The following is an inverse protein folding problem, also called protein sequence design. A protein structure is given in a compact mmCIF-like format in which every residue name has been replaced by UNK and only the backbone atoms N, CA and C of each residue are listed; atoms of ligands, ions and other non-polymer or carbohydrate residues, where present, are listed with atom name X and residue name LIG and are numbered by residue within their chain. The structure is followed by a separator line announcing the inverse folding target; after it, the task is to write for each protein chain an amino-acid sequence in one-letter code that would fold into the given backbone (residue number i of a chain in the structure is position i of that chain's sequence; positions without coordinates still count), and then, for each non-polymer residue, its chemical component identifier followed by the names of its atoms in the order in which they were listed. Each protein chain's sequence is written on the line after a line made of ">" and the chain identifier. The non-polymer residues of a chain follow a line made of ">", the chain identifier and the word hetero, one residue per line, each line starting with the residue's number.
data_IF_708751125224
#
_entry.id   IF_708751125224
#
_cell.length_a   1.000
_cell.length_b   1.000
_cell.length_c   1.000
_cell.angle_alpha   90.00
_cell.angle_beta   90.00
_cell.angle_gamma   90.00
#
_symmetry.space_group_name_H-M   'P 1'
#
loop_
_entity.id
_entity.type
_entity.pdbx_description
1 polymer ?
#
# COMPACT_ATOMS: atom_id res chain seq x y z
N UNK A 1 12.91 8.12 27.19
CA UNK A 1 12.71 8.98 26.00
C UNK A 1 13.10 8.05 25.12
N UNK A 2 12.51 7.31 24.05
CA UNK A 2 13.22 6.43 23.19
C UNK A 2 13.69 7.20 21.70
N UNK A 3 15.40 6.83 22.29
CA UNK A 3 16.40 7.78 21.55
C UNK A 3 16.37 6.78 20.36
N UNK A 4 16.78 7.08 19.25
CA UNK A 4 16.64 6.75 17.58
C UNK A 4 17.74 5.52 17.70
N UNK A 5 18.51 5.16 18.94
CA UNK A 5 18.40 3.83 19.09
C UNK A 5 18.05 2.34 18.84
N UNK A 6 16.80 2.56 19.01
CA UNK A 6 15.56 1.37 19.16
C UNK A 6 14.78 1.03 17.83
N UNK A 7 15.13 2.09 17.23
CA UNK A 7 14.44 1.83 16.05
C UNK A 7 14.89 0.74 14.70
N UNK A 8 13.98 -0.26 14.51
CA UNK A 8 15.19 -1.16 13.22
C UNK A 8 15.58 -0.26 12.45
N UNK A 9 16.90 -0.99 11.79
CA UNK A 9 17.87 -0.43 10.58
C UNK A 9 16.99 -0.14 9.59
N UNK A 10 16.20 -1.18 9.21
CA UNK A 10 14.99 -1.30 7.75
C UNK A 10 14.14 0.18 7.47
N UNK A 11 13.24 0.24 9.10
CA UNK A 11 12.91 1.79 8.96
C UNK A 11 13.70 3.04 8.80
N UNK A 12 14.71 2.84 9.48
CA UNK A 12 15.36 4.46 9.31
C UNK A 12 16.17 4.30 7.88
N UNK A 13 16.05 3.24 6.94
CA UNK A 13 16.39 3.33 5.50
C UNK A 13 15.47 3.73 4.70
N UNK A 14 14.27 3.41 5.47
CA UNK A 14 12.75 4.25 4.86
C UNK A 14 12.18 5.11 5.08
N UNK A 15 13.19 5.93 5.97
CA UNK A 15 13.02 7.31 6.53
C UNK A 15 12.43 7.67 8.14
N UNK A 16 11.81 5.84 8.24
CA UNK A 16 11.49 6.12 9.86
C UNK A 16 12.33 6.20 11.03
N UNK A 17 12.38 7.05 11.48
CA UNK A 17 13.42 7.19 12.20
C UNK A 17 12.86 7.37 13.91
N UNK A 18 11.96 7.40 14.33
CA UNK A 18 11.34 7.69 15.58
C UNK A 18 10.02 6.63 15.81
N UNK A 19 9.60 6.26 17.13
CA UNK A 19 8.59 5.73 17.62
C UNK A 19 7.73 7.37 17.89
N UNK A 20 5.93 6.83 17.71
CA UNK A 20 5.31 8.18 18.16
C UNK A 20 4.67 7.89 19.37
N UNK A 21 5.25 6.97 20.17
CA UNK A 21 4.78 6.47 21.60
C UNK A 21 5.36 6.03 22.41
N UNK A 22 5.65 6.59 23.58
CA UNK A 22 6.54 6.29 24.95
C UNK A 22 5.69 4.79 25.52
N UNK A 23 4.57 3.74 24.93
CA UNK A 23 4.26 2.57 25.32
C UNK A 23 5.39 2.00 24.96
N UNK A 24 5.76 0.89 25.82
CA UNK A 24 6.88 -0.39 25.28
C UNK A 24 6.23 -1.29 24.58
N UNK A 25 6.65 -1.87 23.72
CA UNK A 25 6.30 -2.91 22.27
C UNK A 25 5.75 -3.73 23.20
N UNK A 26 5.11 -4.68 22.14
CA UNK A 26 4.53 -5.58 23.18
C UNK A 26 5.26 -7.32 23.01
N UNK A 27 6.01 -7.20 21.93
CA UNK A 27 7.19 -7.66 20.91
C UNK A 27 5.97 -9.18 20.43
N UNK A 28 5.74 -10.40 19.88
CA UNK A 28 4.87 -11.17 19.40
C UNK A 28 4.76 -10.54 17.52
N UNK A 29 4.29 -11.79 17.15
CA UNK A 29 4.11 -11.87 15.78
C UNK A 29 2.79 -11.97 15.33
N UNK A 30 2.44 -11.59 13.83
CA UNK A 30 1.59 -11.06 13.20
C UNK A 30 1.16 -12.45 12.14
N UNK A 31 0.05 -12.43 11.76
CA UNK A 31 -0.21 -13.51 10.71
C UNK A 31 0.50 -14.65 10.50
N UNK A 32 0.19 -15.32 12.04
CA UNK A 32 0.94 -16.95 12.22
C UNK A 32 -0.08 -17.71 11.37
N UNK A 33 -1.65 -17.30 11.67
CA UNK A 33 -2.13 -17.84 10.82
C UNK A 33 -3.44 -17.03 9.87
N UNK A 34 -4.28 -17.46 8.93
CA UNK A 34 -4.62 -17.04 8.24
C UNK A 34 -5.93 -15.71 8.52
N UNK A 35 -6.76 -16.39 9.88
CA UNK A 35 -7.44 -16.10 11.00
C UNK A 35 -7.28 -14.77 11.51
N UNK A 36 -5.46 -14.60 11.51
CA UNK A 36 -5.31 -13.93 12.86
C UNK A 36 -4.83 -12.60 12.08
N UNK A 37 -5.48 -12.17 10.75
CA UNK A 37 -5.16 -11.03 10.06
C UNK A 37 -6.53 -11.13 8.80
N UNK A 38 -7.59 -10.16 10.17
CA UNK A 38 -8.56 -9.71 8.70
C UNK A 38 -9.01 -8.42 8.36
N UNK A 39 -9.17 -8.08 7.19
CA UNK A 39 -9.22 -7.16 6.85
C UNK A 39 -11.36 -7.13 5.77
N UNK A 40 -11.67 -6.24 6.46
CA UNK A 40 -12.91 -5.67 5.75
C UNK A 40 -13.26 -4.41 5.28
N UNK A 41 -13.42 -4.25 4.27
CA UNK A 41 -14.09 -2.76 3.43
C UNK A 41 -14.55 -2.01 3.82
N UNK A 42 -14.65 -0.81 4.06
CA UNK A 42 -15.44 -0.04 5.06
C UNK A 42 -16.00 1.10 3.78
N UNK A 43 -17.19 1.39 3.27
CA UNK A 43 -17.79 2.25 2.04
C UNK A 43 -18.94 3.23 2.75
N UNK A 44 -18.71 3.94 2.05
CA UNK A 44 -20.00 5.26 2.47
C UNK A 44 -21.68 4.24 1.89
N UNK A 45 -22.16 3.38 2.65
CA UNK A 45 -23.33 2.70 2.13
C UNK A 45 -24.28 3.63 1.56
N UNK A 46 -24.62 4.85 2.38
CA UNK A 46 -25.52 5.67 2.16
C UNK A 46 -25.90 6.65 0.37
N UNK A 47 -24.49 6.35 -0.05
CA UNK A 47 -24.06 7.24 -1.15
C UNK A 47 -24.52 5.71 -2.13
N UNK A 48 -24.97 4.99 -2.10
CA UNK A 48 -25.07 3.17 -3.04
C UNK A 48 -26.48 3.08 -3.35
N UNK A 49 -26.45 3.08 -4.92
CA UNK A 49 -27.98 3.04 -5.56
C UNK A 49 -28.05 1.44 -5.65
N UNK A 50 -28.44 0.90 -4.66
CA UNK A 50 -28.72 -0.55 -5.27
C UNK A 50 -30.27 -0.91 -5.10
N UNK A 51 -30.34 -2.11 -5.83
CA UNK A 51 -31.66 -2.93 -6.25
C UNK A 51 -31.45 -4.16 -6.18
N UNK A 52 -31.96 -4.71 -5.55
CA UNK A 52 -31.87 -6.57 -5.07
C UNK A 52 -32.76 -7.11 -6.54
N UNK A 53 -33.49 -6.42 -6.95
CA UNK A 53 -33.77 -6.86 -8.27
C UNK A 53 -33.12 -6.71 -9.92
N UNK A 54 -32.47 -7.15 -10.55
CA UNK A 54 -32.18 -6.73 -12.12
C UNK A 54 -33.05 -6.28 -12.78
N UNK A 55 -33.02 -4.85 -12.98
CA UNK A 55 -33.65 -4.22 -14.61
C UNK A 55 -33.02 -3.13 -15.29
N UNK A 56 -33.36 -2.76 -16.06
CA UNK A 56 -32.53 -1.99 -17.28
C UNK A 56 -32.03 -0.67 -16.16
N UNK A 57 -32.17 -0.01 -15.37
CA UNK A 57 -31.99 1.05 -14.71
C UNK A 57 -30.40 0.25 -13.79
N UNK A 58 -30.86 -0.94 -13.32
CA UNK A 58 -30.16 -1.59 -12.02
C UNK A 58 -29.44 -2.78 -12.73
N UNK A 59 -28.16 -2.57 -13.45
CA UNK A 59 -28.05 -3.76 -14.39
C UNK A 59 -26.80 -4.42 -13.85
N UNK A 60 -25.79 -3.48 -12.91
CA UNK A 60 -24.46 -3.84 -12.66
C UNK A 60 -24.34 -5.01 -11.54
N UNK A 61 -23.92 -5.80 -11.54
CA UNK A 61 -24.13 -7.02 -10.34
C UNK A 61 -23.04 -6.45 -9.13
N UNK A 62 -23.38 -6.41 -8.09
CA UNK A 62 -22.60 -5.61 -6.95
C UNK A 62 -22.52 -7.19 -5.88
N UNK A 63 -21.18 -7.52 -5.38
CA UNK A 63 -20.74 -8.82 -4.86
C UNK A 63 -20.58 -8.16 -3.49
N UNK A 64 -20.42 -8.98 -2.43
CA UNK A 64 -19.54 -9.35 -1.64
C UNK A 64 -18.22 -10.25 -1.52
N UNK A 65 -16.72 -9.96 -1.84
CA UNK A 65 -15.84 -10.56 -2.32
C UNK A 65 -15.04 -11.19 -0.94
N UNK A 66 -15.07 -12.23 -0.42
CA UNK A 66 -14.45 -12.90 0.20
C UNK A 66 -13.23 -13.88 -0.18
N UNK A 67 -12.18 -13.78 0.25
CA UNK A 67 -10.80 -13.92 -0.19
C UNK A 67 -10.24 -14.34 0.62
N UNK A 68 -9.03 -15.34 0.73
CA UNK A 68 -8.38 -15.94 1.32
C UNK A 68 -6.96 -16.59 0.84
N UNK A 69 -6.66 -16.40 1.67
CA UNK A 69 -4.92 -16.55 0.93
C UNK A 69 -4.43 -16.13 -0.44
N UNK A 70 -4.78 -15.30 -0.85
CA UNK A 70 -4.53 -15.34 -2.50
C UNK A 70 -4.62 -13.63 -3.08
N UNK A 71 -3.79 -12.98 -3.36
CA UNK A 71 -3.91 -11.55 -3.88
C UNK A 71 -4.96 -11.76 -4.78
N UNK A 72 -5.60 -10.01 -4.76
CA UNK A 72 -6.92 -9.50 -5.60
C UNK A 72 -6.58 -9.70 -6.91
N UNK A 73 -5.78 -9.39 -8.17
CA UNK A 73 -5.61 -9.81 -9.11
C UNK A 73 -5.48 -11.08 -9.67
N UNK A 74 -5.00 -12.64 -8.85
CA UNK A 74 -5.38 -13.87 -8.75
C UNK A 74 -6.59 -14.13 -8.55
N UNK A 75 -7.14 -13.32 -7.06
CA UNK A 75 -8.64 -13.99 -7.08
C UNK A 75 -9.60 -13.45 -7.96
N UNK A 76 -9.80 -12.39 -9.15
CA UNK A 76 -10.38 -11.79 -9.69
C UNK A 76 -9.84 -12.78 -11.38
N UNK A 77 -8.81 -13.00 -11.31
CA UNK A 77 -8.60 -14.41 -12.26
C UNK A 77 -9.43 -15.10 -12.67
N UNK A 78 -9.32 -15.77 -11.34
CA UNK A 78 -9.86 -17.17 -10.42
C UNK A 78 -11.78 -17.26 -10.90
N UNK A 79 -12.23 -15.90 -10.29
CA UNK A 79 -13.06 -15.88 -10.42
C UNK A 79 -13.64 -15.94 -12.02
N UNK A 80 -12.91 -15.26 -12.98
CA UNK A 80 -13.28 -14.95 -14.59
C UNK A 80 -12.94 -16.04 -15.24
N UNK A 81 -12.08 -17.25 -14.82
CA UNK A 81 -11.72 -18.40 -15.12
C UNK A 81 -12.89 -19.58 -15.19
N UNK A 82 -13.26 -19.40 -13.44
CA UNK A 82 -14.62 -20.13 -13.52
C UNK A 82 -16.17 -19.45 -13.62
N UNK A 83 -16.60 -18.16 -13.59
CA UNK A 83 -17.67 -17.83 -14.33
C UNK A 83 -17.72 -17.30 -14.98
N UNK A 84 -16.69 -17.12 -15.91
CA UNK A 84 -17.02 -16.16 -17.06
C UNK A 84 -17.27 -14.33 -16.44
N UNK A 85 -16.90 -14.25 -15.30
CA UNK A 85 -17.14 -12.72 -14.26
C UNK A 85 -16.07 -12.39 -14.17
N UNK A 86 -16.04 -10.77 -15.45
CA UNK A 86 -14.83 -9.90 -15.15
C UNK A 86 -15.38 -8.73 -13.73
N UNK A 87 -14.38 -9.04 -12.65
CA UNK A 87 -15.30 -8.13 -11.48
C UNK A 87 -14.18 -7.02 -11.56
N UNK A 88 -14.58 -5.81 -10.57
CA UNK A 88 -13.85 -4.64 -10.50
C UNK A 88 -13.87 -4.26 -8.85
N UNK A 89 -12.78 -4.07 -8.30
CA UNK A 89 -12.56 -3.73 -6.84
C UNK A 89 -12.74 -2.47 -6.47
N UNK A 90 -11.99 -1.94 -5.99
CA UNK A 90 -12.02 -0.73 -5.15
C UNK A 90 -10.52 -0.27 -4.65
N UNK A 91 -10.26 -1.04 -3.92
CA UNK A 91 -8.64 -1.34 -3.48
C UNK A 91 -8.28 -2.83 -3.34
N UNK A 92 -6.82 -2.85 -3.99
CA UNK A 92 -6.49 -4.05 -3.75
C UNK A 92 -6.01 -4.60 -1.83
N UNK A 93 -6.41 -5.84 -1.34
CA UNK A 93 -5.89 -6.17 -0.29
C UNK A 93 -4.99 -7.29 -0.05
N UNK A 94 -4.50 -7.02 1.09
CA UNK A 94 -3.07 -8.27 1.33
C UNK A 94 -3.58 -9.41 0.98
N UNK A 95 -2.79 -10.30 0.31
CA UNK A 95 -2.98 -11.38 0.52
C UNK A 95 -2.79 -12.80 1.14
N UNK A 96 -1.78 -12.55 2.25
CA UNK A 96 -2.05 -13.63 3.46
C UNK A 96 -2.90 -12.62 4.51
N UNK A 97 -4.10 -13.25 4.38
CA UNK A 97 -5.17 -12.58 4.94
C UNK A 97 -6.79 -13.16 4.49
N UNK A 98 -7.65 -13.15 5.71
CA UNK A 98 -9.14 -13.17 5.25
C UNK A 98 -9.69 -11.89 5.07
N UNK A 99 -10.02 -11.42 3.87
CA UNK A 99 -10.06 -10.41 3.34
C UNK A 99 -11.96 -10.32 2.81
N UNK A 100 -12.47 -9.45 3.36
CA UNK A 100 -14.01 -9.57 2.40
C UNK A 100 -13.82 -7.94 1.81
N UNK A 101 -14.24 -8.04 0.19
CA UNK A 101 -14.18 -6.64 0.14
C UNK A 101 -15.89 -6.28 -1.05
N UNK A 102 -16.06 -5.00 -1.30
CA UNK A 102 -16.94 -4.49 -2.47
C UNK A 102 -16.26 -5.40 -3.73
N UNK A 103 -16.60 -6.16 -5.04
CA UNK A 103 -16.47 -6.53 -5.74
C UNK A 103 -17.93 -6.04 -7.13
N UNK A 104 -17.82 -5.55 -8.09
CA UNK A 104 -18.70 -4.93 -9.19
C UNK A 104 -18.48 -5.92 -10.85
N UNK A 105 -19.06 -6.20 -11.41
CA UNK A 105 -19.08 -6.34 -12.83
C UNK A 105 -19.77 -5.23 -13.35
N UNK A 106 -19.01 -4.58 -14.73
CA UNK A 106 -20.15 -4.20 -15.47
C UNK A 106 -20.65 -5.31 -16.44
N UNK A 107 -20.65 -6.18 -17.22
CA UNK A 107 -21.27 -7.25 -17.53
C UNK A 107 -22.51 -7.80 -17.08
N UNK A 108 -23.33 -7.59 -17.55
CA UNK A 108 -24.64 -7.96 -17.38
C UNK A 108 -25.27 -9.65 -17.67
N UNK A 109 -25.03 -10.37 -16.60
CA UNK A 109 -25.24 -11.51 -16.96
C UNK A 109 -27.12 -11.87 -16.19
N UNK A 110 -27.90 -12.98 -16.69
CA UNK A 110 -28.49 -13.05 -16.42
C UNK A 110 -28.69 -14.56 -15.10
N UNK A 111 -30.10 -14.79 -14.47
CA UNK A 111 -29.60 -15.64 -13.25
C UNK A 111 -28.15 -16.03 -12.74
N UNK A 112 -27.69 -15.03 -12.16
CA UNK A 112 -26.66 -15.27 -10.85
C UNK A 112 -27.23 -15.63 -10.01
N UNK A 113 -26.31 -17.09 -9.52
CA UNK A 113 -26.91 -17.83 -8.09
C UNK A 113 -26.57 -16.44 -7.26
N UNK A 114 -27.26 -16.41 -5.58
CA UNK A 114 -27.21 -15.51 -4.82
C UNK A 114 -25.15 -15.83 -4.23
N UNK A 115 -24.95 -17.31 -4.61
CA UNK A 115 -23.46 -17.21 -3.79
C UNK A 115 -22.52 -18.50 -5.09
N UNK A 116 -21.22 -17.30 -5.01
CA UNK A 116 -20.80 -18.25 -5.91
C UNK A 116 -19.63 -18.43 -5.24
N UNK A 117 -18.68 -19.83 -5.18
CA UNK A 117 -17.48 -20.43 -4.58
C UNK A 117 -16.31 -21.05 -5.67
N UNK A 118 -14.85 -20.16 -5.79
CA UNK A 118 -14.00 -20.90 -6.06
C UNK A 118 -12.99 -21.62 -4.89
N UNK A 119 -11.54 -21.87 -5.11
CA UNK A 119 -10.71 -22.73 -4.15
C UNK A 119 -10.32 -21.39 -2.87
N UNK A 120 -10.38 -20.45 -3.68
CA UNK A 120 -9.89 -19.17 -2.46
C UNK A 120 -11.26 -17.96 -2.58
N UNK A 121 -11.16 -17.75 -3.19
CA UNK A 121 -12.60 -16.60 -3.12
C UNK A 121 -14.56 -17.61 -2.96
N UNK A 122 -15.10 -16.84 -2.16
CA UNK A 122 -16.61 -16.61 -1.76
C UNK A 122 -17.40 -15.49 -2.49
N UNK A 123 -17.99 -15.46 -3.20
CA UNK A 123 -19.23 -14.23 -3.90
C UNK A 123 -20.28 -14.53 -3.38
N UNK A 124 -20.58 -13.26 -2.40
CA UNK A 124 -21.80 -13.49 -2.27
C UNK A 124 -22.90 -11.97 -2.76
N UNK A 125 -23.26 -12.30 -3.99
CA UNK A 125 -24.42 -11.21 -4.62
C UNK A 125 -25.00 -10.31 -3.81
N UNK A 126 -25.04 -9.08 -3.47
CA UNK A 126 -25.90 -8.68 -2.76
C UNK A 126 -27.02 -7.65 -3.25
N UNK A 127 -26.77 -7.07 -4.73
CA UNK A 127 -27.77 -6.72 -5.56
C UNK A 127 -27.56 -5.99 -7.04
N UNK A 128 -28.14 -5.21 -7.17
CA UNK A 128 -27.46 -4.84 -8.88
C UNK A 128 -27.30 -3.09 -8.94
N UNK A 129 -26.31 -2.28 -9.07
CA UNK A 129 -25.99 -1.21 -8.75
C UNK A 129 -26.43 -0.68 -10.30
N UNK A 130 -27.13 0.62 -10.50
CA UNK A 130 -27.30 1.30 -11.29
C UNK A 130 -25.98 2.25 -12.32
N UNK A 131 -24.62 2.35 -10.79
CA UNK A 131 -23.83 3.20 -11.45
C UNK A 131 -22.98 1.93 -11.47
N UNK A 132 -21.57 1.92 -12.19
CA UNK A 132 -20.11 1.24 -11.69
C UNK A 132 -20.23 2.03 -10.45
N UNK A 133 -19.66 1.43 -8.85
CA UNK A 133 -18.50 1.72 -8.08
C UNK A 133 -17.33 2.88 -8.41
N UNK A 134 -17.55 4.03 -7.68
CA UNK A 134 -16.23 5.26 -7.75
C UNK A 134 -15.33 4.78 -6.45
N UNK A 135 -14.08 5.02 -6.51
CA UNK A 135 -13.30 5.20 -5.35
C UNK A 135 -13.81 5.75 -4.14
N UNK A 136 -14.22 6.71 -4.75
CA UNK A 136 -14.61 8.31 -3.31
C UNK A 136 -15.35 7.12 -2.54
N UNK A 137 -16.38 5.90 -2.83
CA UNK A 137 -16.73 5.25 -1.53
C UNK A 137 -16.29 4.89 -0.44
N UNK A 138 -14.58 4.70 -0.77
CA UNK A 138 -13.83 3.79 0.18
C UNK A 138 -13.62 5.19 1.19
N UNK A 139 -14.09 4.48 2.31
CA UNK A 139 -13.98 4.97 3.39
C UNK A 139 -12.45 4.61 4.35
N UNK A 140 -12.51 3.07 4.50
CA UNK A 140 -11.30 2.65 4.67
C UNK A 140 -11.41 1.28 5.02
N UNK A 141 -10.77 0.83 5.76
CA UNK A 141 -10.33 -0.80 5.90
C UNK A 141 -10.46 -0.65 7.62
N UNK A 142 -11.44 -1.78 8.22
CA UNK A 142 -11.46 -2.44 9.53
C UNK A 142 -10.55 -3.73 9.87
N UNK A 143 -9.43 -3.13 10.03
CA UNK A 143 -9.00 -4.91 10.69
C UNK A 143 -8.90 -5.33 11.89
N UNK A 144 -8.70 -6.40 11.87
CA UNK A 144 -9.27 -7.52 13.32
C UNK A 144 -7.42 -8.31 13.14
N UNK A 145 -6.83 -7.95 13.73
CA UNK A 145 -5.65 -8.88 13.70
C UNK A 145 -4.89 -9.19 15.02
N UNK A 146 -5.08 -10.27 15.06
CA UNK A 146 -4.10 -10.96 16.37
C UNK A 146 -2.82 -11.19 16.29
N UNK A 147 -2.10 -10.94 17.82
CA UNK A 147 -0.99 -11.34 17.67
C UNK A 147 -0.93 -12.50 18.98
N UNK A 148 0.30 -13.06 18.08
CA UNK A 148 0.85 -14.41 19.02
C UNK A 148 2.20 -13.96 19.87
N UNK A 149 2.12 -14.89 20.59
CA UNK A 149 3.76 -15.26 21.01
C UNK A 149 4.20 -13.73 21.75
N UNK A 150 3.46 -12.65 22.79
CA UNK A 150 3.59 -11.78 23.21
C UNK A 150 4.84 -11.44 24.49
N UNK A 151 5.62 -10.73 24.22
CA UNK A 151 6.65 -10.71 25.53
C UNK A 151 6.26 -9.98 26.81
N UNK A 152 5.05 -9.63 26.83
CA UNK A 152 4.77 -9.21 28.36
C UNK A 152 3.72 -9.78 29.65
N UNK A 153 3.92 -9.74 30.50
CA UNK A 153 2.56 -9.94 31.27
C UNK A 153 1.66 -9.26 31.67
N UNK A 154 2.04 -7.90 31.15
CA UNK A 154 1.35 -6.70 31.37
C UNK A 154 0.20 -5.88 30.18
N UNK A 155 -0.29 -6.79 29.82
CA UNK A 155 -0.80 -6.34 28.66
C UNK A 155 -1.97 -5.44 28.86
N UNK A 156 -2.73 -5.46 29.82
CA UNK A 156 -3.95 -4.41 29.92
C UNK A 156 -3.35 -3.05 29.93
N UNK A 157 -2.18 -2.98 31.02
CA UNK A 157 -1.33 -1.37 31.74
C UNK A 157 -1.00 -1.19 29.75
N UNK A 158 -0.21 -1.57 29.65
CA UNK A 158 0.25 -1.44 27.82
C UNK A 158 -0.62 -1.01 27.08
N UNK A 159 -1.71 -1.82 26.88
CA UNK A 159 -2.78 -1.50 26.01
C UNK A 159 -3.53 -0.70 26.48
N UNK A 160 -3.70 -0.19 27.63
CA UNK A 160 -4.40 1.22 27.75
C UNK A 160 -3.50 2.37 27.84
N UNK A 161 -2.49 2.29 27.80
CA UNK A 161 -1.43 3.23 27.54
C UNK A 161 -1.02 3.70 26.38
N UNK A 162 -1.34 2.76 25.47
CA UNK A 162 -1.15 3.23 24.35
C UNK A 162 -2.16 3.37 23.33
N UNK A 163 -3.34 2.91 23.93
CA UNK A 163 -5.09 3.49 23.34
C UNK A 163 -4.81 4.75 23.53
N UNK A 164 -4.37 5.68 24.96
CA UNK A 164 -4.12 7.08 25.31
C UNK A 164 -3.23 8.13 24.56
N UNK A 165 -2.56 7.27 23.52
CA UNK A 165 -1.37 7.87 23.10
C UNK A 165 -1.60 7.66 21.25
N UNK A 166 -3.12 6.76 20.96
CA UNK A 166 -3.67 6.70 19.39
C UNK A 166 -3.22 7.48 18.66
N UNK A 167 -3.87 8.85 19.03
CA UNK A 167 -3.86 10.37 18.23
C UNK A 167 -3.01 11.13 17.92
N UNK A 168 -1.75 10.19 18.74
CA UNK A 168 -0.15 10.95 18.34
C UNK A 168 0.65 10.02 17.24
N UNK A 169 0.07 9.09 16.44
CA UNK A 169 0.61 8.08 15.58
C UNK A 169 0.45 8.93 14.33
N UNK A 170 1.87 8.75 13.75
CA UNK A 170 2.00 9.58 12.08
C UNK A 170 1.83 8.38 11.54
N UNK A 171 1.39 9.31 10.20
CA UNK A 171 0.55 8.09 9.28
C UNK A 171 1.77 8.15 8.07
N UNK A 172 3.26 7.68 8.42
CA UNK A 172 4.47 7.00 7.82
C UNK A 172 3.79 6.17 6.58
N UNK A 173 4.43 6.45 5.45
CA UNK A 173 4.97 5.50 4.65
C UNK A 173 5.42 4.13 5.38
N UNK A 174 4.79 2.80 4.84
CA UNK A 174 5.30 1.75 5.45
C UNK A 174 5.88 0.71 4.03
N UNK A 175 7.29 -0.16 4.71
CA UNK A 175 8.45 -0.70 3.58
C UNK A 175 7.87 -0.98 2.53
N UNK A 176 6.58 -1.17 2.11
CA UNK A 176 5.82 -1.69 1.16
C UNK A 176 6.29 -0.67 -0.09
N UNK A 177 6.12 0.57 0.40
CA UNK A 177 5.99 1.84 -0.71
C UNK A 177 7.70 2.04 -1.27
N UNK A 178 8.75 1.62 -0.62
CA UNK A 178 10.29 1.36 -1.11
C UNK A 178 10.69 -0.33 -1.40
N UNK A 179 9.70 -1.07 -1.93
CA UNK A 179 10.38 -2.53 -1.91
C UNK A 179 10.09 -3.17 -1.32
N UNK A 180 9.74 -3.63 -0.28
CA UNK A 180 9.80 -4.31 1.10
C UNK A 180 11.14 -4.44 1.84
N UNK A 181 11.17 -5.37 1.44
CA UNK A 181 13.07 -6.14 1.56
C UNK A 181 14.08 -5.28 0.97
N UNK A 182 14.05 -5.11 -0.02
CA UNK A 182 15.62 -4.20 -0.78
C UNK A 182 15.30 -2.94 -0.63
N UNK A 183 14.12 -2.08 -0.41
CA UNK A 183 14.20 -0.75 0.08
C UNK A 183 14.70 -0.21 -1.04
N UNK A 184 14.67 -0.13 -2.05
CA UNK A 184 15.50 0.89 -3.36
C UNK A 184 14.58 1.62 -4.00
N UNK A 185 13.80 1.57 -4.21
CA UNK A 185 12.67 2.30 -4.71
C UNK A 185 12.64 3.55 -4.88
N UNK A 186 13.11 4.13 -3.46
CA UNK A 186 12.98 5.48 -3.36
C UNK A 186 14.70 6.43 -3.62
N UNK A 187 15.39 5.37 -3.43
CA UNK A 187 17.14 5.40 -4.14
C UNK A 187 17.04 5.68 -5.79
N UNK A 188 16.51 4.68 -6.22
CA UNK A 188 16.18 4.81 -7.62
C UNK A 188 15.84 6.55 -8.02
N UNK A 189 14.43 6.78 -6.95
CA UNK A 189 13.32 7.72 -7.28
C UNK A 189 14.16 9.54 -7.24
N UNK A 190 15.52 9.28 -6.19
CA UNK A 190 16.11 10.17 -5.82
C UNK A 190 17.21 10.56 -6.90
N UNK A 191 18.21 9.49 -7.55
CA UNK A 191 18.64 9.57 -8.89
C UNK A 191 18.02 10.29 -10.04
N UNK A 192 16.56 9.64 -10.28
CA UNK A 192 15.79 9.84 -11.33
C UNK A 192 15.61 11.70 -11.15
N UNK A 193 15.68 11.76 -10.33
CA UNK A 193 14.93 13.37 -10.03
C UNK A 193 16.36 14.66 -9.82
N UNK A 194 17.33 13.81 -9.53
CA UNK A 194 18.88 14.60 -10.25
C UNK A 194 19.49 14.34 -11.11
N UNK A 195 18.41 14.19 -12.18
CA UNK A 195 18.80 13.33 -13.55
C UNK A 195 19.97 12.75 -13.56
N UNK A 196 20.25 11.97 -12.55
CA UNK A 196 21.55 10.75 -12.36
C UNK A 196 21.15 9.34 -12.90
N UNK A 197 20.94 9.88 -14.12
CA UNK A 197 20.41 8.09 -15.02
C UNK A 197 21.41 7.07 -15.05
N UNK A 198 22.42 7.23 -14.52
CA UNK A 198 23.87 6.21 -14.40
C UNK A 198 23.73 5.56 -13.45
N UNK A 199 23.23 6.13 -11.93
CA UNK A 199 22.83 5.39 -10.89
C UNK A 199 21.82 5.15 -10.57
N UNK A 200 20.37 6.07 -11.08
CA UNK A 200 19.40 4.60 -11.44
C UNK A 200 19.37 3.40 -11.93
N UNK A 201 20.07 3.83 -13.32
CA UNK A 201 20.31 2.24 -13.65
C UNK A 201 21.41 1.37 -12.35
N UNK A 202 22.30 1.81 -12.39
CA UNK A 202 23.14 1.13 -11.53
C UNK A 202 22.16 0.11 -10.12
N UNK A 203 21.06 1.27 -9.50
CA UNK A 203 20.40 1.17 -8.41
C UNK A 203 19.60 -0.21 -8.89
N UNK A 204 18.82 -0.21 -9.87
CA UNK A 204 18.17 -1.30 -10.40
C UNK A 204 18.96 -2.35 -10.72
N UNK A 205 19.88 -2.42 -10.62
CA UNK A 205 20.50 -3.92 -11.45
C UNK A 205 21.28 -4.30 -10.32
N UNK A 206 21.70 -3.67 -9.99
CA UNK A 206 22.84 -4.19 -8.46
C UNK A 206 23.09 -3.80 -6.97
N UNK A 207 21.90 -3.07 -6.55
CA UNK A 207 21.67 -2.86 -5.48
C UNK A 207 20.93 -4.03 -4.68
N UNK A 208 21.90 -4.29 -3.37
CA UNK A 208 21.45 -5.46 -2.69
C UNK A 208 21.02 -4.95 -1.44
N UNK A 209 20.67 -5.62 -0.34
CA UNK A 209 19.78 -5.80 0.85
C UNK A 209 20.26 -6.86 1.88
N UNK A 210 20.40 -6.72 2.96
CA UNK A 210 20.69 -7.65 3.62
C UNK A 210 19.70 -8.89 3.93
N UNK A 211 17.90 -8.31 3.52
CA UNK A 211 17.31 -9.05 3.45
C UNK A 211 17.16 -9.70 2.17
N UNK A 212 17.65 -9.37 1.11
CA UNK A 212 17.43 -10.21 -0.45
C UNK A 212 18.00 -11.72 0.15
N UNK A 213 17.05 -12.34 -0.85
CA UNK A 213 17.15 -13.89 -1.42
C UNK A 213 19.60 -13.85 -1.93
N UNK A 214 19.92 -15.16 -1.49
CA UNK A 214 20.62 -15.79 -1.78
C UNK A 214 20.96 -15.42 -3.30
N UNK A 215 19.80 -16.39 -4.27
CA UNK A 215 19.46 -15.94 -5.70
C UNK A 215 19.57 -14.42 -6.13
N UNK A 216 18.92 -14.27 -5.54
CA UNK A 216 19.02 -12.33 -5.69
C UNK A 216 20.13 -11.65 -5.89
N UNK A 217 21.17 -11.59 -4.88
CA UNK A 217 22.24 -11.25 -4.60
C UNK A 217 23.55 -12.16 -5.75
N UNK A 218 23.61 -13.45 -6.25
CA UNK A 218 24.15 -13.60 -7.16
C UNK A 218 24.11 -13.10 -8.23
N UNK A 219 22.36 -13.21 -8.68
CA UNK A 219 21.94 -12.46 -10.21
C UNK A 219 22.92 -10.71 -10.62
N UNK A 220 22.35 -10.22 -9.32
CA UNK A 220 22.78 -9.07 -8.98
C UNK A 220 24.90 -8.87 -9.39
N UNK A 221 24.87 -9.41 -8.44
CA UNK A 221 26.31 -9.74 -8.33
C UNK A 221 26.87 -9.78 -10.12
N UNK A 222 26.46 -10.84 -10.82
CA UNK A 222 27.04 -10.68 -12.26
C UNK A 222 26.33 -9.77 -12.94
N UNK A 223 25.15 -9.18 -12.58
CA UNK A 223 24.83 -7.69 -13.57
C UNK A 223 25.85 -6.71 -13.09
N UNK A 224 26.58 -6.33 -12.32
CA UNK A 224 27.96 -5.42 -12.48
C UNK A 224 28.47 -5.64 -13.43
N UNK A 225 28.89 -6.82 -14.26
CA UNK A 225 29.76 -6.41 -15.54
C UNK A 225 28.91 -7.01 -16.28
N UNK A 226 29.18 -5.76 -17.56
CA UNK A 226 28.57 -5.91 -18.64
C UNK A 226 28.91 -7.37 -19.58
N UNK A 227 29.74 -7.86 -19.47
CA UNK A 227 30.06 -9.12 -20.27
C UNK A 227 29.22 -10.37 -20.25
N UNK A 228 28.14 -10.34 -18.75
CA UNK A 228 27.59 -11.33 -18.16
C UNK A 228 25.62 -10.86 -19.27
N UNK A 229 26.07 -9.68 -19.75
CA UNK A 229 24.64 -9.11 -20.36
C UNK A 229 23.86 -10.39 -21.17
N UNK A 230 24.42 -10.66 -22.08
CA UNK A 230 23.95 -11.68 -23.22
C UNK A 230 23.42 -13.10 -22.32
N UNK A 231 24.56 -13.52 -21.76
CA UNK A 231 23.92 -14.79 -21.07
C UNK A 231 22.74 -14.69 -20.13
N UNK A 232 22.75 -13.46 -19.42
CA UNK A 232 21.94 -13.24 -18.12
C UNK A 232 20.32 -12.84 -19.04
N UNK A 233 20.39 -12.45 -20.36
CA UNK A 233 19.30 -12.00 -21.23
C UNK A 233 18.44 -13.52 -21.55
N UNK A 234 19.34 -14.80 -21.92
CA UNK A 234 18.08 -16.06 -21.60
C UNK A 234 17.85 -16.41 -20.83
N UNK A 235 18.23 -15.97 -19.62
CA UNK A 235 18.32 -16.54 -18.45
C UNK A 235 17.86 -15.97 -16.88
N UNK A 236 17.15 -14.66 -17.68
CA UNK A 236 15.91 -13.65 -16.07
C UNK A 236 15.37 -14.62 -15.82
N UNK A 237 15.08 -14.62 -14.10
CA UNK A 237 14.27 -15.22 -13.58
C UNK A 237 12.75 -14.30 -13.63
N UNK A 238 11.76 -15.06 -13.67
CA UNK A 238 10.51 -14.49 -13.89
C UNK A 238 10.23 -13.51 -12.24
N UNK A 239 10.06 -12.08 -12.77
CA UNK A 239 9.51 -11.29 -11.71
C UNK A 239 10.61 -9.99 -11.73
N UNK A 240 12.20 -10.29 -12.80
CA UNK A 240 13.30 -9.35 -13.12
C UNK A 240 12.84 -8.79 -14.25
N UNK A 241 11.50 -8.17 -14.75
CA UNK A 241 11.14 -7.77 -15.80
C UNK A 241 12.00 -6.56 -16.09
N UNK A 242 12.21 -5.83 -15.26
CA UNK A 242 12.69 -3.83 -15.26
C UNK A 242 13.71 -4.34 -15.52
N UNK A 243 14.90 -5.59 -14.79
CA UNK A 243 15.77 -5.46 -15.29
C UNK A 243 16.37 -6.18 -16.67
N UNK A 244 15.90 -6.75 -17.07
CA UNK A 244 15.33 -7.34 -18.39
C UNK A 244 15.64 -6.37 -19.29
N UNK A 245 14.55 -5.31 -18.84
CA UNK A 245 14.48 -4.50 -20.43
C UNK A 245 15.42 -3.04 -20.05
N UNK A 246 15.95 -2.68 -19.12
CA UNK A 246 17.62 -2.24 -18.78
C UNK A 246 18.57 -3.04 -19.10
N UNK A 247 18.34 -3.98 -19.45
CA UNK A 247 19.88 -4.53 -20.02
C UNK A 247 19.59 -4.79 -21.34
N UNK A 248 18.41 -5.52 -21.73
CA UNK A 248 18.33 -5.35 -23.37
C UNK A 248 18.15 -3.90 -23.91
N UNK A 249 18.13 -2.96 -23.31
CA UNK A 249 18.57 -1.37 -23.76
C UNK A 249 19.66 -1.38 -23.77
N UNK A 250 20.67 -1.43 -22.83
CA UNK A 250 22.06 -1.25 -22.65
C UNK A 250 22.70 -2.04 -24.03
N UNK A 251 22.21 -3.29 -24.30
CA UNK A 251 22.85 -4.25 -25.22
C UNK A 251 22.76 -3.51 -26.55
N UNK A 252 21.80 -3.41 -26.70
CA UNK A 252 20.94 -1.91 -27.68
C UNK A 252 21.86 -1.01 -28.21
N UNK A 253 22.70 -0.11 -27.57
CA UNK A 253 23.51 0.81 -27.01
C UNK A 253 22.45 2.34 -26.81
N UNK A 254 21.80 2.02 -25.79
CA UNK A 254 21.00 2.69 -25.56
C UNK A 254 21.25 3.45 -24.29
N UNK A 255 21.69 5.44 -24.63
CA UNK A 255 21.90 5.89 -23.33
C UNK A 255 21.44 6.12 -21.91
N UNK A 256 21.31 6.44 -20.80
CA UNK A 256 21.28 6.04 -19.59
C UNK A 256 19.69 6.95 -19.82
N UNK A 257 19.52 7.56 -20.30
CA UNK A 257 17.89 8.53 -20.24
C UNK A 257 17.27 7.86 -20.77
N UNK A 258 17.78 7.25 -22.21
CA UNK A 258 16.47 6.33 -22.93
C UNK A 258 15.91 4.76 -22.71
N UNK A 259 17.46 4.11 -21.34
CA UNK A 259 17.47 3.07 -20.75
C UNK A 259 16.35 3.35 -19.79
N UNK A 260 16.05 4.29 -19.15
CA UNK A 260 15.41 4.47 -18.34
C UNK A 260 14.12 4.32 -18.60
N UNK A 261 13.86 4.83 -20.16
CA UNK A 261 12.31 5.32 -20.91
C UNK A 261 11.79 3.88 -20.99
N UNK A 262 12.39 2.65 -21.14
CA UNK A 262 12.39 1.36 -21.54
C UNK A 262 11.37 1.04 -20.54
N UNK A 263 11.56 1.38 -19.06
CA UNK A 263 10.45 1.33 -18.11
C UNK A 263 9.53 1.55 -18.18
N UNK A 264 8.07 0.99 -18.33
CA UNK A 264 6.67 1.57 -18.20
C UNK A 264 6.52 3.29 -17.49
N UNK A 265 5.99 3.85 -18.32
CA UNK A 265 5.97 5.04 -17.33
C UNK A 265 5.00 5.29 -16.26
N UNK A 266 4.18 4.22 -16.02
CA UNK A 266 3.69 4.11 -14.65
C UNK A 266 4.77 3.64 -13.32
N UNK A 267 5.45 2.44 -13.85
CA UNK A 267 6.50 2.20 -12.80
C UNK A 267 7.45 3.02 -12.61
N UNK A 268 7.79 4.05 -13.71
CA UNK A 268 8.90 5.20 -13.41
C UNK A 268 7.80 6.07 -12.18
N UNK A 269 7.27 6.61 -12.28
CA UNK A 269 6.23 7.48 -11.35
C UNK A 269 6.30 6.95 -10.01
N UNK A 270 6.16 5.37 -9.98
CA UNK A 270 6.67 4.67 -8.22
C UNK A 270 8.02 5.27 -8.09
N UNK A 271 8.99 5.28 -8.75
CA UNK A 271 9.82 5.47 -8.37
C UNK A 271 10.21 6.95 -7.60
N UNK A 272 9.62 8.25 -8.34
CA UNK A 272 9.05 9.26 -8.35
C UNK A 272 8.58 9.16 -6.72
N UNK A 273 7.36 9.09 -6.92
CA UNK A 273 6.38 8.85 -5.78
C UNK A 273 6.97 8.22 -4.11
N UNK A 274 7.85 6.95 -4.80
CA UNK A 274 8.91 6.10 -3.50
C UNK A 274 9.64 7.56 -2.80
N UNK A 275 10.33 8.53 -3.54
CA UNK A 275 11.38 9.43 -3.10
C UNK A 275 10.57 10.62 -2.33
N UNK A 276 9.10 11.07 -2.77
CA UNK A 276 8.24 12.00 -1.96
C UNK A 276 7.69 11.20 -0.85
N UNK A 277 7.63 9.85 -0.81
CA UNK A 277 7.41 8.70 0.61
C UNK A 277 8.34 9.16 1.58
N UNK A 278 9.40 9.02 1.26
CA UNK A 278 10.95 8.80 1.81
C UNK A 278 11.47 10.61 2.57
N UNK A 279 10.93 11.72 1.67
CA UNK A 279 11.09 12.82 2.47
C UNK A 279 10.37 13.06 3.29
N UNK A 280 8.81 12.60 3.07
CA UNK A 280 7.90 12.50 3.78
C UNK A 280 8.05 12.15 5.22
N UNK A 281 8.39 10.57 5.12
CA UNK A 281 8.91 9.92 6.17
C UNK A 281 10.05 10.60 7.16
N UNK A 282 10.91 11.03 6.70
CA UNK A 282 11.93 11.94 7.10
C UNK A 282 11.35 13.26 7.88
N UNK A 283 10.33 13.83 7.19
CA UNK A 283 9.80 15.53 7.79
C UNK A 283 9.34 14.71 8.80
N UNK A 284 8.63 13.65 8.76
CA UNK A 284 7.40 13.18 9.90
C UNK A 284 8.24 12.70 11.58
N UNK A 285 9.52 12.05 11.11
CA UNK A 285 10.25 11.38 11.77
C UNK A 285 10.89 13.11 12.49
N UNK A 286 11.26 14.16 11.69
CA UNK A 286 11.99 15.10 12.46
C UNK A 286 11.32 15.73 13.17
N UNK A 287 10.16 16.32 12.44
CA UNK A 287 8.85 16.84 13.90
C UNK A 287 8.38 16.39 14.76
N UNK A 288 8.49 14.93 14.98
CA UNK A 288 8.13 14.03 15.76
C UNK A 288 9.45 13.96 17.09
N UNK A 289 10.30 13.71 16.49
CA UNK A 289 12.15 14.15 17.03
C UNK A 289 12.11 15.38 17.72
N UNK A 290 11.56 16.43 17.28
CA UNK A 290 11.50 17.54 17.87
C UNK A 290 10.88 18.04 18.61
N UNK A 291 9.74 16.77 19.44
CA UNK A 291 8.31 17.26 19.68
C UNK A 291 7.15 18.40 19.23
N UNK A 292 7.40 18.27 17.88
CA UNK A 292 6.19 18.90 17.36
C UNK A 292 4.67 18.05 17.85
N UNK A 293 3.59 18.56 17.99
CA UNK A 293 2.54 17.91 18.28
C UNK A 293 1.77 17.57 16.83
N UNK A 294 2.19 16.93 16.34
CA UNK A 294 1.18 16.16 15.00
C UNK A 294 -0.31 15.92 15.39
N UNK A 295 -0.49 15.81 16.41
CA UNK A 295 -2.19 15.43 16.50
C UNK A 295 -3.10 17.07 16.56
N UNK A 296 -2.78 18.13 16.06
CA UNK A 296 -3.26 19.56 16.35
C UNK A 296 -2.56 20.01 15.04
N UNK A 297 -3.22 21.48 14.66
CA UNK A 297 -2.85 22.47 13.58
C UNK A 297 -2.62 23.68 15.15
N UNK A 298 -1.63 23.98 14.25
CA UNK A 298 -0.96 25.35 14.28
C UNK A 298 -1.16 26.47 13.65
N UNK A 299 -1.57 27.62 13.53
CA UNK A 299 -2.30 28.95 13.30
C UNK A 299 -1.07 28.87 11.98
N UNK A 300 -1.43 29.03 10.64
CA UNK A 300 -0.54 29.02 9.12
C UNK A 300 -0.61 27.39 8.89
N UNK A 301 -0.29 26.41 9.98
CA UNK A 301 -0.23 25.14 9.61
C UNK A 301 -0.67 24.83 7.84
N UNK A 302 -0.24 24.01 7.41
CA UNK A 302 -0.86 23.61 5.63
C UNK A 302 -1.83 22.47 6.20
N UNK A 303 -3.24 22.20 6.38
CA UNK A 303 -4.02 21.42 6.53
C UNK A 303 -4.75 21.35 5.14
N UNK A 304 -6.08 20.18 5.24
CA UNK A 304 -6.51 20.12 4.30
C UNK A 304 -7.94 19.68 5.01
N UNK A 305 -9.07 20.42 4.85
CA UNK A 305 -10.68 20.74 4.88
C UNK A 305 -11.18 19.30 5.01
N UNK A 306 -11.48 18.85 5.69
CA UNK A 306 -12.66 17.32 6.26
C UNK A 306 -13.65 17.53 6.74
N UNK A 307 -14.58 17.40 6.03
CA UNK A 307 -16.51 17.56 6.24
C UNK A 307 -16.49 16.42 6.58
N UNK A 308 -17.51 16.36 7.09
CA UNK A 308 -18.09 15.00 7.46
C UNK A 308 -19.27 14.51 6.15
N UNK A 309 -19.60 13.63 5.70
CA UNK A 309 -19.13 12.32 6.35
C UNK A 309 -17.29 11.91 5.14
N UNK A 310 -16.87 12.91 5.63
CA UNK A 310 -15.39 12.38 4.64
C UNK A 310 -15.33 13.27 3.18
N UNK A 311 -16.06 14.04 3.18
CA UNK A 311 -15.66 14.92 1.74
C UNK A 311 -14.61 15.74 2.33
N UNK A 312 -13.41 15.48 1.24
CA UNK A 312 -12.43 16.26 0.91
C UNK A 312 -11.99 17.63 0.20
N UNK A 313 -12.04 19.18 1.71
CA UNK A 313 -12.25 20.15 0.64
C UNK A 313 -10.57 20.54 0.15
N UNK A 314 -10.37 22.05 0.54
CA UNK A 314 -9.10 22.50 -0.09
C UNK A 314 -8.27 22.40 0.67
N UNK A 315 -6.96 22.51 0.35
CA UNK A 315 -5.97 23.13 1.13
C UNK A 315 -5.87 24.25 1.11
N UNK A 316 -5.39 24.52 2.98
CA UNK A 316 -5.73 25.91 3.55
C UNK A 316 -4.18 26.15 4.30
N UNK A 317 -4.18 27.15 4.83
CA UNK A 317 -3.64 27.39 6.00
C UNK A 317 -4.44 27.28 7.23
N UNK A 318 -4.36 26.53 8.04
CA UNK A 318 -5.24 26.82 9.52
C UNK A 318 -5.12 28.61 9.86
N UNK A 319 -6.36 28.20 10.74
CA UNK A 319 -6.67 29.80 11.40
C UNK A 319 -7.13 29.86 12.44
N UNK A 320 -6.75 29.93 14.07
CA UNK A 320 -6.98 29.86 14.88
C UNK A 320 -8.51 30.13 15.61
N UNK A 321 -8.78 31.45 14.77
CA UNK A 321 -9.66 32.53 14.78
C UNK A 321 -11.29 31.66 14.18
N UNK A 322 -11.22 31.08 13.21
CA UNK A 322 -12.15 30.36 12.14
C UNK A 322 -12.03 29.12 12.57
N UNK A 323 -11.14 28.42 13.10
CA UNK A 323 -11.31 26.51 12.87
C UNK A 323 -11.63 26.08 14.41
N UNK A 324 -11.23 27.35 15.44
CA UNK A 324 -11.26 26.85 16.78
C UNK A 324 -12.64 26.55 17.24
N UNK A 325 -13.81 26.99 16.28
CA UNK A 325 -15.36 27.09 16.69
C UNK A 325 -15.71 25.92 15.70
N UNK A 326 -15.11 25.41 15.32
CA UNK A 326 -15.74 24.15 14.18
C UNK A 326 -15.27 22.63 15.33
N UNK A 327 -14.19 22.77 15.85
CA UNK A 327 -13.68 21.71 16.26
C UNK A 327 -14.73 21.37 18.02
N UNK A 328 -15.26 22.30 18.31
CA UNK A 328 -16.39 21.78 19.32
C UNK A 328 -17.47 21.88 19.25
N UNK A 329 -18.00 22.13 17.91
CA UNK A 329 -19.06 21.62 17.42
C UNK A 329 -19.64 20.61 16.41
N UNK A 330 -18.58 19.73 15.99
CA UNK A 330 -18.14 18.14 15.90
C UNK A 330 -17.79 16.97 16.43
#
# INVERSE_FOLDING_TARGET
>A
MYTSSTVPKIDKLAGIACYCTKSYGIGGTIKSKLEDFKVEEIINESNIDISFIKTDFYKFPLFILEKSNTDSNHALFEIQKYYDLHLKILGIKDAKAKTKQYAYSIQTKKNLPEKLQTKNTILTLIGFLRKPLDKSLLLGNKFEIRIEDISTNNLTNLTESFISEKNSIGNFYGLQRFGSERLVTHLVGREIVKKNFKKAIEYLLTYTSEYDTKMSKEIRNKLKDPINYPTLLQKFPKGMDIEYAIVKSITKGLQPVDTIRSIPITIRRLFIHAYQSYIFNKTLSMAILNDEDISKCKENDLCFEVKKPFYFGRIRKYNNSLDAIDDKNS
#
